data_IF_850205119889
#
_entry.id   IF_850205119889
#
_cell.length_a   1.000
_cell.length_b   1.000
_cell.length_c   1.000
_cell.angle_alpha   90.00
_cell.angle_beta   90.00
_cell.angle_gamma   90.00
#
_symmetry.space_group_name_H-M   'P 1'
#
loop_
_entity.id
_entity.type
_entity.pdbx_description
1 polymer ?
#
# COMPACT_ATOMS: atom_id res chain seq x y z
N UNK A 1 0.80 16.89 8.77
CA UNK A 1 0.47 15.67 8.37
C UNK A 1 2.50 16.31 8.50
N UNK A 2 3.24 15.40 8.88
CA UNK A 2 4.58 15.72 8.81
C UNK A 2 5.30 14.63 7.87
N UNK A 3 5.48 13.46 7.32
CA UNK A 3 6.16 12.70 6.78
C UNK A 3 6.05 13.14 5.66
N UNK A 4 5.53 14.16 5.03
CA UNK A 4 5.14 14.29 3.28
C UNK A 4 4.66 13.07 2.17
N UNK A 5 4.28 12.33 3.13
CA UNK A 5 3.63 11.16 1.95
C UNK A 5 2.04 11.63 1.22
N UNK A 6 1.98 11.75 -0.11
CA UNK A 6 1.09 12.15 -0.73
C UNK A 6 -0.26 11.52 -0.81
N UNK A 7 -0.21 10.23 -0.90
CA UNK A 7 -1.16 9.00 -0.77
C UNK A 7 -0.85 7.53 -0.35
N UNK A 8 -1.72 7.15 -0.12
CA UNK A 8 -2.02 5.75 0.14
C UNK A 8 -3.05 4.81 -0.69
N UNK A 9 -2.33 3.91 -1.69
CA UNK A 9 -3.57 3.18 -2.53
C UNK A 9 -3.76 1.82 -2.08
N UNK A 10 -5.41 0.90 -2.06
CA UNK A 10 -5.45 0.66 -0.88
C UNK A 10 -5.98 -0.91 -2.21
N UNK A 11 -5.83 -1.88 -2.10
CA UNK A 11 -6.21 -3.52 -2.81
C UNK A 11 -6.07 -4.65 -1.77
N UNK A 12 -6.57 -5.67 -2.20
CA UNK A 12 -6.47 -6.97 -1.60
C UNK A 12 -7.86 -7.26 -1.39
N UNK A 13 -8.19 -8.17 -1.03
CA UNK A 13 -9.69 -8.59 -0.16
C UNK A 13 -10.49 -7.79 0.17
N UNK A 14 -10.06 -6.34 0.38
CA UNK A 14 -10.93 -5.23 1.35
C UNK A 14 -11.87 -4.56 0.13
N UNK A 15 -11.00 -4.52 -1.08
CA UNK A 15 -11.78 -3.55 -2.04
C UNK A 15 -12.64 -4.67 -3.25
N UNK A 16 -12.91 -5.79 -2.53
CA UNK A 16 -13.82 -6.89 -3.07
C UNK A 16 -15.29 -6.92 -2.28
N UNK A 17 -16.47 -7.80 -3.33
CA UNK A 17 -17.77 -8.03 -2.96
C UNK A 17 -17.63 -9.15 -1.68
N UNK A 18 -16.45 -9.24 -1.05
CA UNK A 18 -16.66 -10.25 -0.20
C UNK A 18 -16.90 -9.97 1.16
N UNK A 19 -17.52 -10.58 1.84
CA UNK A 19 -18.79 -10.11 2.87
C UNK A 19 -18.09 -10.15 4.15
N UNK A 20 -16.59 -10.71 4.19
CA UNK A 20 -15.73 -10.90 5.38
C UNK A 20 -14.14 -10.75 4.47
N UNK A 21 -13.78 -9.96 4.02
CA UNK A 21 -12.55 -9.69 3.95
C UNK A 21 -11.27 -9.66 4.76
N UNK A 22 -10.11 -10.49 4.67
CA UNK A 22 -9.32 -10.86 5.90
C UNK A 22 -7.89 -10.45 5.89
N UNK A 23 -8.12 -9.62 4.57
CA UNK A 23 -6.65 -8.71 4.29
C UNK A 23 -6.79 -7.75 3.56
N UNK A 24 -5.72 -6.49 3.48
CA UNK A 24 -5.71 -5.56 2.18
C UNK A 24 -3.87 -5.78 1.96
N UNK A 25 -3.74 -5.61 0.54
CA UNK A 25 -2.51 -5.11 0.18
C UNK A 25 -2.88 -3.67 0.07
N UNK A 26 -1.54 -2.56 0.37
CA UNK A 26 -1.23 -1.83 0.10
C UNK A 26 0.26 -0.74 -0.34
N UNK A 27 -0.16 0.30 -1.12
CA UNK A 27 1.11 0.99 -1.42
C UNK A 27 0.90 2.51 -1.06
N UNK A 28 2.11 2.66 -0.68
CA UNK A 28 1.92 4.44 -0.17
C UNK A 28 3.32 4.93 -0.96
N UNK A 29 2.52 6.42 -1.43
CA UNK A 29 3.64 7.39 -2.08
C UNK A 29 5.05 7.37 -1.49
N UNK A 30 6.10 7.35 -2.05
CA UNK A 30 7.67 7.37 -1.28
C UNK A 30 7.62 9.13 -1.64
N UNK A 31 6.63 9.30 -2.62
CA UNK A 31 7.30 11.04 -3.56
C UNK A 31 7.19 12.05 -2.64
N UNK A 32 8.11 13.04 -2.26
CA UNK A 32 8.49 13.53 -1.22
C UNK A 32 8.05 13.13 0.62
N UNK A 33 8.25 11.76 0.83
CA UNK A 33 7.92 11.40 2.06
C UNK A 33 9.34 11.09 2.59
N UNK A 34 9.75 12.25 3.84
CA UNK A 34 10.31 12.08 5.36
C UNK A 34 10.63 10.38 5.36
N UNK A 35 11.54 9.57 5.11
CA UNK A 35 11.70 8.24 5.70
C UNK A 35 11.96 7.96 6.98
N UNK A 36 12.46 9.09 7.55
CA UNK A 36 12.73 8.64 9.27
C UNK A 36 11.51 9.04 9.88
N UNK A 37 10.30 9.60 9.50
CA UNK A 37 9.18 9.97 9.70
C UNK A 37 7.97 8.63 9.39
N UNK A 38 8.26 8.05 8.66
CA UNK A 38 7.57 6.85 8.36
C UNK A 38 8.15 5.92 9.53
N UNK A 39 6.34 4.99 10.11
CA UNK A 39 7.36 3.98 10.53
C UNK A 39 8.16 2.56 10.30
N UNK A 40 8.88 2.61 10.71
CA UNK A 40 9.90 1.79 9.61
C UNK A 40 9.31 0.16 9.66
N UNK A 41 8.47 -0.02 10.40
CA UNK A 41 7.83 -1.33 10.11
C UNK A 41 7.40 -1.34 9.02
N UNK A 42 6.80 -0.25 8.08
CA UNK A 42 6.31 -0.47 6.64
C UNK A 42 7.87 -0.77 5.79
N UNK A 43 8.88 -0.48 6.10
CA UNK A 43 9.67 -1.15 5.37
C UNK A 43 10.36 -2.50 5.48
N UNK A 44 10.18 -3.18 6.43
CA UNK A 44 10.18 -4.56 7.03
C UNK A 44 9.19 -5.63 6.26
N UNK A 45 10.19 -6.64 5.08
CA UNK A 45 9.82 -7.46 4.36
C UNK A 45 9.94 -8.94 4.74
N UNK A 46 10.67 -9.13 5.92
CA UNK A 46 10.89 -10.30 6.52
C UNK A 46 9.75 -11.48 6.88
N UNK A 47 9.83 -12.47 7.22
CA UNK A 47 9.06 -13.18 7.57
C UNK A 47 7.55 -12.87 7.38
N UNK A 48 7.83 -12.78 4.96
CA UNK A 48 6.35 -12.56 4.43
C UNK A 48 5.52 -11.01 5.32
N UNK A 49 6.05 -9.82 5.55
CA UNK A 49 5.21 -8.85 6.55
C UNK A 49 4.60 -9.07 7.46
N UNK A 50 5.20 -10.35 8.29
CA UNK A 50 4.82 -10.82 9.77
C UNK A 50 4.57 -9.56 10.38
N UNK A 51 5.45 -8.69 11.02
CA UNK A 51 5.63 -7.37 11.35
C UNK A 51 4.36 -6.35 11.29
N UNK A 52 4.25 -6.06 9.52
CA UNK A 52 2.95 -5.27 9.34
C UNK A 52 1.90 -5.79 9.12
N UNK A 53 1.87 -7.60 9.47
CA UNK A 53 -0.04 -8.07 9.54
C UNK A 53 -0.09 -7.92 11.13
N UNK A 54 1.13 -8.10 12.00
CA UNK A 54 0.42 -7.81 13.53
C UNK A 54 0.44 -6.58 13.75
N UNK A 55 0.81 -5.30 12.90
CA UNK A 55 0.29 -4.12 13.80
C UNK A 55 -0.88 -3.51 13.03
N UNK A 56 -0.90 -3.71 11.61
CA UNK A 56 -1.70 -2.65 10.88
C UNK A 56 -2.85 -3.73 10.03
N UNK A 57 -2.55 -5.21 10.21
CA UNK A 57 -3.49 -6.17 9.59
C UNK A 57 -3.50 -6.68 8.31
N UNK A 58 -2.65 -5.79 7.47
CA UNK A 58 -2.03 -5.82 6.34
C UNK A 58 -0.90 -5.63 5.54
N UNK A 59 -0.63 -5.85 4.25
CA UNK A 59 0.48 -5.64 3.54
C UNK A 59 1.07 -4.41 3.04
N UNK A 60 1.74 -3.44 3.37
CA UNK A 60 2.42 -1.98 2.70
C UNK A 60 3.40 -2.14 1.96
N UNK A 61 3.61 -1.63 0.87
CA UNK A 61 4.28 -1.44 -0.42
C UNK A 61 5.01 0.14 -0.92
N UNK A 62 5.95 0.49 -1.04
CA UNK A 62 6.40 1.81 -1.46
C UNK A 62 6.11 1.59 -3.02
N UNK A 63 5.38 2.59 -3.67
CA UNK A 63 4.65 2.64 -4.48
C UNK A 63 5.13 2.63 -5.74
N UNK A 64 6.42 3.28 -5.38
CA UNK A 64 7.27 3.26 -6.61
C UNK A 64 8.53 1.94 -7.09
N UNK A 65 8.45 1.28 -5.81
CA UNK A 65 9.17 0.14 -5.66
C UNK A 65 8.89 -0.74 -6.71
N UNK A 66 9.78 -1.60 -7.49
CA UNK A 66 9.53 -2.74 -8.84
C UNK A 66 9.40 -4.37 -8.02
N UNK A 67 8.18 -4.97 -7.93
CA UNK A 67 7.59 -5.64 -7.70
C UNK A 67 8.44 -7.10 -8.65
N UNK A 68 9.05 -7.84 -7.96
CA UNK A 68 10.34 -9.12 -9.00
C UNK A 68 9.34 -9.62 -9.66
N UNK A 69 8.27 -10.18 -9.38
CA UNK A 69 7.57 -11.02 -10.58
C UNK A 69 7.29 -10.49 -11.58
N UNK A 70 6.79 -9.80 -11.28
CA UNK A 70 5.60 -8.64 -12.81
C UNK A 70 6.85 -7.73 -13.59
N UNK A 71 7.75 -7.08 -12.28
CA UNK A 71 8.66 -5.87 -13.41
C UNK A 71 8.26 -4.83 -13.16
N UNK A 72 6.87 -4.62 -12.25
CA UNK A 72 5.80 -3.58 -12.60
C UNK A 72 6.67 -2.48 -11.17
N UNK A 73 6.00 -1.31 -10.99
CA UNK A 73 5.93 -0.68 -10.13
C UNK A 73 5.03 -1.11 -9.07
N UNK A 74 4.81 -1.06 -7.66
CA UNK A 74 3.70 -1.54 -6.96
C UNK A 74 2.44 -0.66 -7.30
N UNK A 75 2.16 -0.01 -7.51
CA UNK A 75 1.21 0.80 -7.97
C UNK A 75 0.33 0.16 -9.23
N UNK A 76 1.21 0.31 -10.04
CA UNK A 76 0.74 -0.77 -11.45
C UNK A 76 0.57 -2.11 -10.83
N UNK A 77 0.99 -3.02 -10.13
CA UNK A 77 0.57 -4.22 -9.97
C UNK A 77 -0.22 -4.56 -9.59
N UNK A 78 -0.81 -3.65 -8.08
CA UNK A 78 -1.78 -3.74 -7.25
C UNK A 78 -3.08 -3.06 -8.27
N UNK A 79 -2.87 -2.17 -9.11
CA UNK A 79 -4.06 -1.85 -9.85
C UNK A 79 -4.48 -2.85 -11.47
N UNK A 80 -3.67 -3.91 -11.53
CA UNK A 80 -3.90 -4.85 -12.48
C UNK A 80 -4.08 -6.13 -12.05
N UNK A 81 -5.23 -6.97 -12.40
CA UNK A 81 -5.64 -8.43 -12.15
C UNK A 81 -4.96 -9.74 -12.55
N UNK A 82 -5.45 -10.93 -11.98
CA UNK A 82 -4.46 -11.72 -12.29
C UNK A 82 -4.43 -11.95 -14.00
N UNK A 83 -5.65 -11.37 -14.77
CA UNK A 83 -5.21 -11.53 -16.42
C UNK A 83 -4.49 -10.79 -16.69
N UNK A 84 -3.99 -9.47 -16.42
CA UNK A 84 -3.63 -8.59 -17.07
C UNK A 84 -3.76 -7.16 -16.86
N UNK A 85 -5.59 -7.35 -16.97
CA UNK A 85 -6.29 -6.35 -16.76
C UNK A 85 -5.95 -5.10 -15.71
N UNK A 86 -6.55 -3.53 -16.20
CA UNK A 86 -6.66 -2.67 -15.11
C UNK A 86 -7.89 -3.15 -14.16
N UNK A 87 -7.73 -2.69 -12.75
CA UNK A 87 -8.77 -2.29 -12.23
C UNK A 87 -8.77 -1.14 -11.39
N UNK A 88 -9.81 -0.65 -10.87
CA UNK A 88 -9.68 0.05 -9.79
C UNK A 88 -8.95 -0.94 -8.42
N UNK A 89 -8.81 0.47 -7.47
CA UNK A 89 -8.28 0.31 -6.16
C UNK A 89 -8.48 1.69 -5.60
N UNK A 90 -8.28 1.75 -4.27
CA UNK A 90 -8.98 2.66 -3.54
C UNK A 90 -7.88 3.55 -2.98
N UNK A 91 -7.88 4.98 -3.60
CA UNK A 91 -6.86 5.75 -3.05
C UNK A 91 -7.04 6.85 -2.22
N UNK A 92 -6.45 6.80 -1.07
CA UNK A 92 -6.35 7.45 0.50
C UNK A 92 -6.19 8.88 -0.14
N UNK A 93 -6.40 10.19 -0.10
CA UNK A 93 -5.58 11.47 -0.36
C UNK A 93 -4.86 11.74 0.95
N UNK A 94 -3.80 11.62 1.29
CA UNK A 94 -3.37 12.11 2.76
C UNK A 94 -2.80 13.65 2.62
N UNK A 95 -3.51 14.21 1.43
CA UNK A 95 -3.28 15.72 2.47
C UNK A 95 -4.35 16.31 2.03
N UNK A 96 -5.80 15.97 1.81
CA UNK A 96 -6.79 15.89 2.44
C UNK A 96 -7.45 15.72 3.70
N UNK A 97 -6.49 15.61 4.83
CA UNK A 97 -7.19 15.36 6.28
C UNK A 97 -6.67 16.26 6.71
N UNK A 98 -7.31 17.48 7.65
CA UNK A 98 -6.85 17.92 8.47
C UNK A 98 -6.55 17.22 10.07
N UNK A 99 -5.21 17.56 10.17
CA UNK A 99 -5.24 16.82 11.49
C UNK A 99 -5.21 18.20 12.72
N UNK A 100 -6.20 18.79 12.87
CA UNK A 100 -5.59 19.71 14.15
C UNK A 100 -5.24 19.08 15.33
#
# INVERSE_FOLDING_TARGET
MNAGCGAIYIDGSFVTNKESPNDFDACWDITGADINKIDPILRTFDAKRASQKAKYYGEFFPAQYIEKGSGKHFLDFLSTDKDGRKKGIVALDLRSFDYD
#
